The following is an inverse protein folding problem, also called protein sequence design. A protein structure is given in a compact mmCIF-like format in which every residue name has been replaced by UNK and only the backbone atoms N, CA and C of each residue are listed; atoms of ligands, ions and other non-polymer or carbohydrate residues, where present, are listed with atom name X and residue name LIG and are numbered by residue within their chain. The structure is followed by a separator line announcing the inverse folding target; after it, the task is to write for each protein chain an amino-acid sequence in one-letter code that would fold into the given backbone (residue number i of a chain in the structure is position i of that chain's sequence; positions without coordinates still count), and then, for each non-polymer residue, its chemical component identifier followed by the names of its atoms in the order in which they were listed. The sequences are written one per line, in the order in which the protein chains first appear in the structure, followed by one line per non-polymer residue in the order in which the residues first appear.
data_IF_811609844451
#
_entry.id   IF_811609844451
#
_cell.length_a   1.000
_cell.length_b   1.000
_cell.length_c   1.000
_cell.angle_alpha   90.00
_cell.angle_beta   90.00
_cell.angle_gamma   90.00
#
_symmetry.space_group_name_H-M   'P 1'
#
loop_
_entity.id
_entity.type
_entity.pdbx_description
1 polymer ?
#
# COMPACT_ATOMS: atom_id res chain seq x y z
N UNK A 1 -35.57 -35.22 0.09
CA UNK A 1 -34.81 -35.10 -0.86
C UNK A 1 -33.63 -33.85 -0.26
N UNK A 2 -32.65 -34.53 -0.57
CA UNK A 2 -30.95 -33.89 0.25
C UNK A 2 -30.73 -33.06 -0.66
N UNK A 3 -30.49 -31.36 -0.64
CA UNK A 3 -29.89 -30.71 -1.26
C UNK A 3 -28.28 -31.14 -1.34
N UNK A 4 -27.42 -31.34 -2.95
CA UNK A 4 -26.66 -31.72 -2.43
C UNK A 4 -25.16 -30.61 -2.09
N UNK A 5 -24.53 -30.42 -1.00
CA UNK A 5 -23.56 -29.78 -0.90
C UNK A 5 -22.50 -30.12 -1.16
N UNK A 6 -21.97 -29.69 -2.70
CA UNK A 6 -21.11 -29.86 -3.48
C UNK A 6 -20.43 -28.68 -3.79
N UNK A 7 -21.07 -28.21 -4.34
CA UNK A 7 -20.44 -26.81 -5.60
C UNK A 7 -19.83 -25.82 -5.00
N UNK A 8 -19.50 -25.47 -3.47
CA UNK A 8 -18.47 -24.68 -3.25
C UNK A 8 -17.18 -24.69 -3.11
N UNK A 9 -16.48 -26.50 -3.51
CA UNK A 9 -15.33 -26.74 -3.25
C UNK A 9 -14.41 -26.65 -3.94
N UNK A 10 -15.22 -26.83 -5.61
CA UNK A 10 -14.79 -26.86 -6.83
C UNK A 10 -14.41 -25.54 -7.57
N UNK A 11 -14.99 -24.32 -6.60
CA UNK A 11 -14.86 -22.59 -7.67
C UNK A 11 -14.06 -21.95 -7.22
N UNK A 12 -13.05 -22.39 -6.11
CA UNK A 12 -12.08 -21.77 -6.00
C UNK A 12 -10.67 -22.27 -6.37
N UNK A 13 -10.79 -23.78 -6.76
CA UNK A 13 -9.60 -24.22 -7.19
C UNK A 13 -9.05 -23.36 -8.37
N UNK A 14 -9.99 -22.99 -9.45
CA UNK A 14 -9.84 -22.71 -10.81
C UNK A 14 -9.24 -21.48 -10.72
N UNK A 15 -9.74 -20.09 -9.43
CA UNK A 15 -9.17 -19.11 -9.17
C UNK A 15 -7.72 -18.89 -9.03
N UNK A 16 -7.24 -19.77 -7.98
CA UNK A 16 -6.03 -19.48 -7.42
C UNK A 16 -4.90 -20.27 -8.72
N UNK A 17 -5.24 -21.03 -9.43
CA UNK A 17 -4.70 -21.58 -10.77
C UNK A 17 -4.85 -20.46 -11.66
N UNK A 18 -5.80 -19.45 -12.13
CA UNK A 18 -5.65 -18.40 -12.72
C UNK A 18 -5.52 -17.47 -12.33
N UNK A 19 -4.84 -17.19 -10.96
CA UNK A 19 -4.39 -16.01 -10.68
C UNK A 19 -2.63 -16.72 -10.67
N UNK A 20 -2.26 -17.42 -10.64
CA UNK A 20 -0.78 -18.41 -10.88
C UNK A 20 -0.42 -17.80 -12.44
N UNK A 21 -1.30 -18.92 -13.04
CA UNK A 21 -1.00 -17.89 -14.88
C UNK A 21 -1.00 -16.94 -15.09
N UNK A 22 -1.86 -16.10 -14.45
CA UNK A 22 -1.98 -14.45 -14.51
C UNK A 22 -0.41 -13.43 -14.10
N UNK A 23 -0.12 -14.15 -12.97
CA UNK A 23 1.21 -14.14 -12.45
C UNK A 23 2.12 -14.64 -13.51
N UNK A 24 2.28 -15.22 -14.23
CA UNK A 24 3.60 -15.96 -14.66
C UNK A 24 3.29 -15.15 -16.15
N UNK A 25 2.11 -14.94 -16.62
CA UNK A 25 2.11 -14.48 -18.03
C UNK A 25 2.24 -12.73 -17.73
N UNK A 26 1.81 -12.28 -16.65
CA UNK A 26 2.39 -10.57 -16.38
C UNK A 26 3.79 -10.43 -15.83
N UNK A 27 4.70 -11.43 -15.83
CA UNK A 27 5.42 -11.41 -14.69
C UNK A 27 5.75 -10.71 -13.57
N UNK A 28 4.84 -11.43 -12.81
CA UNK A 28 3.96 -11.05 -11.45
C UNK A 28 2.55 -9.80 -11.28
N UNK A 29 2.97 -9.11 -12.23
CA UNK A 29 1.52 -8.04 -12.44
C UNK A 29 1.82 -7.09 -13.46
N UNK A 30 -0.08 -6.56 -14.08
CA UNK A 30 0.25 -5.70 -15.03
C UNK A 30 0.63 -4.66 -14.57
N UNK A 31 0.40 -4.10 -13.59
CA UNK A 31 0.96 -3.04 -12.32
C UNK A 31 2.55 -3.29 -11.61
N UNK A 32 3.45 -3.69 -12.71
CA UNK A 32 4.65 -3.54 -12.26
C UNK A 32 5.24 -2.65 -11.83
N UNK A 33 6.36 -2.69 -11.16
CA UNK A 33 6.88 -1.12 -10.60
C UNK A 33 8.09 -1.58 -9.84
N UNK A 34 8.80 -0.70 -9.85
CA UNK A 34 10.72 -0.90 -9.22
C UNK A 34 10.36 0.36 -8.38
N UNK A 35 11.89 0.92 -7.85
CA UNK A 35 11.86 2.04 -7.13
C UNK A 35 11.96 2.87 -8.08
N UNK A 36 12.27 3.51 -8.92
CA UNK A 36 11.99 4.22 -9.77
C UNK A 36 10.31 5.06 -10.06
N UNK A 37 9.40 3.55 -10.07
CA UNK A 37 8.34 4.09 -10.17
C UNK A 37 7.53 4.65 -8.79
N UNK A 38 8.67 3.97 -8.03
CA UNK A 38 7.60 4.37 -5.65
C UNK A 38 8.42 5.89 -6.24
N UNK A 39 9.74 6.18 -6.44
CA UNK A 39 10.01 7.42 -6.43
C UNK A 39 9.00 8.57 -7.22
N UNK A 40 8.38 8.44 -8.67
CA UNK A 40 7.57 9.11 -9.38
C UNK A 40 6.28 8.70 -8.37
N UNK A 41 5.65 8.14 -8.37
CA UNK A 41 4.71 8.22 -7.09
C UNK A 41 5.02 9.00 -6.31
N UNK A 42 6.22 9.34 -5.22
CA UNK A 42 6.28 9.86 -4.44
C UNK A 42 6.31 11.55 -4.59
N UNK A 43 6.79 11.64 -5.54
CA UNK A 43 7.11 13.15 -6.53
C UNK A 43 5.46 13.35 -6.92
N UNK A 44 4.46 13.04 -7.29
CA UNK A 44 3.27 13.46 -7.42
C UNK A 44 2.39 14.03 -5.66
N UNK A 45 3.32 13.77 -4.71
CA UNK A 45 2.46 14.64 -3.60
C UNK A 45 4.00 16.00 -3.50
N UNK A 46 4.57 15.79 -3.64
CA UNK A 46 5.66 16.72 -3.83
C UNK A 46 5.99 17.92 -4.96
N UNK A 47 4.83 17.95 -5.87
CA UNK A 47 4.76 18.19 -7.50
C UNK A 47 6.15 18.38 -7.64
N UNK A 48 6.83 17.12 -8.09
CA UNK A 48 7.96 17.33 -8.21
C UNK A 48 9.34 17.83 -7.62
N UNK A 49 9.04 18.48 -6.53
CA UNK A 49 9.96 19.15 -6.01
C UNK A 49 10.29 18.01 -5.10
N UNK A 50 12.12 18.01 -5.23
CA UNK A 50 12.95 17.10 -4.38
C UNK A 50 14.15 18.16 -3.67
N UNK A 51 14.28 18.80 -3.55
CA UNK A 51 14.87 19.67 -2.80
C UNK A 51 14.47 20.64 -1.52
N UNK A 52 14.75 20.37 -0.10
CA UNK A 52 13.87 20.51 0.83
C UNK A 52 14.50 21.06 1.63
N UNK A 53 14.97 22.75 2.42
CA UNK A 53 15.87 22.88 3.52
C UNK A 53 15.04 24.07 4.49
N UNK A 54 14.17 23.92 4.92
CA UNK A 54 13.60 24.79 5.99
C UNK A 54 12.11 24.26 6.24
N UNK A 55 11.99 24.89 7.75
CA UNK A 55 10.57 24.56 8.21
C UNK A 55 9.04 24.55 7.52
N UNK A 56 9.49 25.31 6.29
CA UNK A 56 8.14 25.44 5.63
C UNK A 56 7.93 24.17 4.72
N UNK A 57 9.48 24.17 4.01
CA UNK A 57 9.84 22.73 3.33
C UNK A 57 9.02 21.76 4.09
N UNK A 58 9.70 21.22 5.53
CA UNK A 58 9.14 20.42 6.60
C UNK A 58 7.40 20.28 6.88
N UNK A 59 6.89 21.36 6.51
CA UNK A 59 5.38 21.54 6.56
C UNK A 59 4.83 20.67 5.30
N UNK A 60 5.22 21.44 4.30
CA UNK A 60 5.17 21.03 2.87
C UNK A 60 5.00 19.26 2.78
N UNK A 61 6.17 18.66 2.90
CA UNK A 61 6.48 17.40 3.00
C UNK A 61 5.71 16.71 3.91
N UNK A 62 5.55 17.28 5.09
CA UNK A 62 4.38 15.98 6.30
C UNK A 62 2.82 16.16 5.63
N UNK A 63 2.26 17.07 4.92
CA UNK A 63 0.90 17.64 4.30
C UNK A 63 1.06 16.46 2.68
N UNK A 64 2.24 16.73 1.90
CA UNK A 64 2.33 15.47 1.03
C UNK A 64 2.47 14.01 1.19
N UNK A 65 3.16 13.60 2.79
CA UNK A 65 2.97 12.30 3.12
C UNK A 65 1.99 12.07 3.50
N UNK A 66 1.30 12.69 4.18
CA UNK A 66 -0.35 12.74 4.90
C UNK A 66 -1.18 12.43 3.44
N UNK A 67 -1.10 13.01 2.73
CA UNK A 67 -1.65 12.78 1.42
C UNK A 67 -1.74 11.34 0.70
N UNK A 68 -0.41 11.10 0.96
CA UNK A 68 0.11 9.50 0.33
C UNK A 68 -0.57 8.40 1.13
N UNK A 69 -0.41 8.66 2.30
CA UNK A 69 -0.84 7.71 3.32
C UNK A 69 -2.47 7.62 3.32
N UNK A 70 -3.07 8.32 2.97
CA UNK A 70 -4.93 8.66 2.40
C UNK A 70 -4.89 8.22 1.24
N UNK A 71 -3.90 8.47 0.20
CA UNK A 71 -4.11 7.78 -1.23
C UNK A 71 -3.91 6.24 -0.58
N UNK A 72 -2.89 5.86 -0.13
CA UNK A 72 -2.31 4.36 0.15
C UNK A 72 -3.50 3.96 0.85
N UNK A 73 -4.26 4.28 1.90
CA UNK A 73 -5.45 3.57 2.33
C UNK A 73 -6.66 3.63 1.85
N UNK A 74 -7.07 4.54 0.78
CA UNK A 74 -7.87 4.52 -0.77
C UNK A 74 -7.79 2.47 -1.07
N UNK A 75 -6.41 2.53 -1.72
CA UNK A 75 -6.28 1.55 -2.42
C UNK A 75 -6.00 0.14 -1.68
N UNK A 76 -5.61 0.12 -0.07
CA UNK A 76 -5.79 -0.34 0.89
C UNK A 76 -7.24 -1.21 0.88
N UNK A 77 -8.29 -0.14 0.80
CA UNK A 77 -9.48 -0.66 1.27
C UNK A 77 -10.44 -0.94 -0.09
N UNK A 78 -9.68 -0.86 -1.23
CA UNK A 78 -9.55 -1.28 -2.69
C UNK A 78 -9.41 -3.05 -2.52
N UNK A 79 -8.45 -3.42 -2.22
CA UNK A 79 -7.62 -4.36 -2.27
C UNK A 79 -8.88 -5.28 -1.11
N UNK A 80 -8.89 -4.95 0.01
CA UNK A 80 -9.76 -5.03 0.92
C UNK A 80 -11.13 -5.89 0.45
N UNK A 81 -11.52 -5.13 -0.12
CA UNK A 81 -12.87 -5.43 -0.95
C UNK A 81 -13.00 -6.43 -2.31
N UNK A 82 -11.83 -6.39 -2.88
CA UNK A 82 -11.94 -7.68 -3.82
C UNK A 82 -11.55 -8.76 -3.09
N UNK A 83 -10.46 -9.01 -1.66
CA UNK A 83 -10.06 -9.95 -1.12
C UNK A 83 -11.62 -10.33 -0.28
N UNK A 84 -12.52 -9.44 -0.29
CA UNK A 84 -13.63 -9.86 0.84
C UNK A 84 -15.12 -10.76 -0.32
N UNK A 85 -14.59 -10.16 -1.69
CA UNK A 85 -15.58 -10.63 -2.71
C UNK A 85 -14.68 -12.60 -2.59
N UNK A 86 -13.68 -12.55 -3.05
CA UNK A 86 -13.05 -14.22 -2.96
C UNK A 86 -13.08 -15.03 -1.69
N UNK A 87 -13.13 -14.16 -0.70
CA UNK A 87 -13.57 -15.03 0.28
C UNK A 87 -14.71 -15.91 0.28
N UNK A 88 -15.55 -14.98 -0.30
CA UNK A 88 -17.03 -15.28 -0.39
C UNK A 88 -17.20 -16.68 -1.19
N UNK A 89 -16.66 -16.94 -2.07
CA UNK A 89 -16.52 -17.67 -3.03
C UNK A 89 -15.33 -19.02 -3.05
N UNK A 90 -14.24 -18.93 -2.06
CA UNK A 90 -13.08 -19.47 -1.71
C UNK A 90 -13.64 -20.05 -0.05
N UNK A 91 -13.18 -21.87 0.29
CA UNK A 91 -13.51 -22.17 0.83
C UNK A 91 -12.49 -21.43 2.20
N UNK A 92 -12.28 -21.45 3.61
CA UNK A 92 -12.22 -20.55 4.68
C UNK A 92 -10.64 -21.37 4.86
N UNK A 93 -10.48 -22.55 5.29
CA UNK A 93 -9.29 -23.36 5.26
C UNK A 93 -8.01 -23.48 3.87
N UNK A 94 -8.38 -23.13 2.82
CA UNK A 94 -7.67 -22.90 1.90
C UNK A 94 -6.32 -20.79 1.87
N UNK A 95 -7.34 -19.83 3.07
CA UNK A 95 -6.99 -18.57 2.62
C UNK A 95 -5.71 -18.34 3.42
N UNK A 96 -5.07 -19.19 4.18
CA UNK A 96 -2.99 -18.54 4.58
C UNK A 96 -2.65 -19.31 2.82
N UNK A 97 -3.07 -20.05 1.90
CA UNK A 97 -2.50 -20.56 0.48
C UNK A 97 -2.76 -19.14 -0.31
N UNK A 98 -4.31 -18.89 0.28
CA UNK A 98 -4.50 -17.87 -0.80
C UNK A 98 -3.90 -16.64 -0.54
N UNK A 99 -3.75 -16.05 0.86
CA UNK A 99 -3.21 -14.48 1.06
C UNK A 99 -1.71 -14.91 0.97
N UNK A 100 -0.89 -15.94 0.68
CA UNK A 100 0.53 -15.86 0.52
C UNK A 100 0.32 -16.44 -1.34
N UNK A 101 -0.69 -16.52 -2.59
CA UNK A 101 -0.65 -16.45 -3.51
C UNK A 101 -0.33 -14.65 -4.23
N UNK A 102 -0.73 -13.97 -2.99
CA UNK A 102 -1.52 -12.60 -2.68
C UNK A 102 -0.16 -11.02 -2.41
N UNK A 103 1.01 -12.32 -2.41
CA UNK A 103 2.04 -11.66 -1.39
C UNK A 103 1.91 -10.94 -0.35
N UNK A 104 0.59 -11.53 0.66
CA UNK A 104 0.25 -10.32 1.71
C UNK A 104 0.17 -11.59 3.07
N UNK A 105 -0.40 -11.84 4.24
CA UNK A 105 -0.53 -11.98 5.26
C UNK A 105 -1.82 -12.44 5.27
N UNK A 106 -2.94 -13.37 5.97
CA UNK A 106 -4.15 -13.07 6.52
C UNK A 106 -4.64 -12.35 7.24
N UNK A 107 -3.46 -11.67 8.17
CA UNK A 107 -3.84 -10.33 8.89
C UNK A 107 -4.23 -9.19 8.16
N UNK A 108 -2.93 -8.71 7.33
CA UNK A 108 -3.25 -7.83 6.37
C UNK A 108 -4.77 -7.48 5.25
N UNK A 109 -4.83 -9.08 4.67
CA UNK A 109 -6.08 -9.49 4.31
C UNK A 109 -7.22 -9.43 4.83
N UNK A 110 -7.25 -9.53 5.90
CA UNK A 110 -8.22 -9.75 7.23
C UNK A 110 -8.46 -8.35 7.98
N UNK A 111 -7.71 -7.45 8.01
CA UNK A 111 -7.20 -6.27 8.57
C UNK A 111 -8.09 -4.92 7.11
N UNK A 112 -7.07 -5.49 5.89
CA UNK A 112 -8.01 -4.61 4.80
C UNK A 112 -9.37 -5.12 4.61
N UNK A 113 -10.07 -6.36 4.65
CA UNK A 113 -11.57 -6.52 4.17
C UNK A 113 -12.37 -5.62 5.37
N UNK A 114 -11.68 -6.05 6.64
CA UNK A 114 -12.38 -5.05 8.04
C UNK A 114 -12.62 -3.79 7.43
N UNK A 115 -11.29 -2.78 7.34
CA UNK A 115 -11.85 -1.29 6.76
C UNK A 115 -12.43 -0.83 5.30
N UNK A 116 -12.51 -1.94 4.51
CA UNK A 116 -13.40 -2.32 3.29
C UNK A 116 -15.01 -2.19 3.60
N UNK A 117 -15.24 -3.09 4.76
CA UNK A 117 -16.66 -3.21 5.25
C UNK A 117 -17.39 -1.66 5.82
N UNK A 118 -16.00 -0.95 6.60
CA UNK A 118 -16.50 0.13 7.16
C UNK A 118 -16.38 1.85 6.30
N UNK A 119 -16.35 1.36 5.21
CA UNK A 119 -16.12 2.47 4.45
C UNK A 119 -16.86 2.50 3.45
N UNK A 120 -17.47 3.86 2.86
CA UNK A 120 -18.76 3.82 1.38
C UNK A 120 -17.89 3.56 0.50
N UNK A 121 -18.30 3.19 -0.68
CA UNK A 121 -17.91 3.20 -2.09
C UNK A 121 -16.92 3.82 -2.69
N UNK A 122 -17.58 5.25 -2.30
CA UNK A 122 -16.53 6.29 -2.71
C UNK A 122 -14.92 6.78 -1.90
N UNK A 123 -14.98 6.00 -1.19
CA UNK A 123 -13.74 6.17 0.05
C UNK A 123 -13.02 5.13 -0.54
N UNK A 124 -13.50 4.33 -1.33
CA UNK A 124 -12.70 3.25 -2.06
C UNK A 124 -12.33 3.26 -3.43
N UNK A 125 -12.09 4.59 -4.36
CA UNK A 125 -12.17 4.65 -5.37
C UNK A 125 -11.09 5.74 -5.29
N UNK A 126 -10.38 6.12 -6.53
CA UNK A 126 -9.40 6.64 -7.17
C UNK A 126 -8.98 6.46 -8.27
N UNK A 127 -8.38 7.48 -9.31
CA UNK A 127 -7.86 7.32 -10.71
C UNK A 127 -6.97 6.23 -11.00
N UNK A 128 -6.41 5.54 -10.01
CA UNK A 128 -5.59 4.48 -10.20
C UNK A 128 -6.11 2.78 -10.32
N UNK A 129 -7.01 2.93 -8.92
CA UNK A 129 -8.08 2.16 -8.35
C UNK A 129 -8.96 1.54 -9.83
N UNK A 130 -9.75 2.52 -10.28
CA UNK A 130 -10.23 3.17 -11.82
C UNK A 130 -9.95 2.32 -12.66
N UNK A 131 -8.48 2.67 -12.74
CA UNK A 131 -7.71 2.10 -13.93
C UNK A 131 -7.42 0.91 -13.64
N UNK A 132 -7.34 0.59 -12.43
CA UNK A 132 -7.17 -1.48 -12.31
C UNK A 132 -8.28 -1.91 -12.49
N UNK A 133 -9.53 -1.65 -11.79
CA UNK A 133 -10.70 -2.17 -12.37
C UNK A 133 -10.95 -2.47 -14.09
N UNK A 134 -10.96 -1.29 -14.35
CA UNK A 134 -10.91 -1.02 -16.17
C UNK A 134 -10.45 -2.80 -16.63
N UNK A 135 -8.82 -2.50 -16.41
CA UNK A 135 -7.51 -3.60 -17.15
C UNK A 135 -8.37 -5.07 -16.67
N UNK A 136 -8.90 -5.32 -15.74
CA UNK A 136 -8.93 -6.36 -14.77
C UNK A 136 -10.08 -6.58 -15.47
N UNK A 137 -11.32 -6.26 -15.81
CA UNK A 137 -12.65 -6.33 -16.47
C UNK A 137 -12.60 -7.03 -17.64
N UNK A 138 -11.67 -6.56 -18.66
CA UNK A 138 -11.27 -6.70 -19.39
C UNK A 138 -10.57 -7.75 -19.90
N UNK A 139 -9.79 -8.83 -18.48
CA UNK A 139 -9.16 -10.16 -18.71
C UNK A 139 -10.66 -11.11 -19.06
N UNK A 140 -9.64 -12.04 -20.34
CA UNK A 140 -11.08 -13.51 -20.57
C UNK A 140 -11.36 -13.95 -19.53
N UNK A 141 -10.20 -14.01 -18.24
CA UNK A 141 -10.43 -15.18 -16.99
C UNK A 141 -10.56 -13.99 -15.74
N UNK A 142 -11.05 -12.93 -15.92
CA UNK A 142 -10.83 -12.11 -14.33
C UNK A 142 -11.51 -12.36 -13.53
N UNK A 143 -11.47 -13.08 -12.35
CA UNK A 143 -11.80 -12.91 -11.21
C UNK A 143 -11.43 -12.21 -10.00
N UNK A 144 -11.75 -12.40 -8.79
CA UNK A 144 -11.50 -10.92 -7.50
C UNK A 144 -10.37 -11.62 -7.18
N UNK A 145 -9.80 -12.24 -7.58
CA UNK A 145 -8.09 -12.90 -6.98
C UNK A 145 -7.42 -11.82 -7.76
N UNK A 146 -7.78 -12.23 -9.03
CA UNK A 146 -6.90 -11.30 -9.72
C UNK A 146 -6.49 -9.58 -10.05
N UNK A 147 -7.98 -9.21 -9.48
CA UNK A 147 -8.50 -8.33 -9.21
C UNK A 147 -7.60 -7.76 -7.73
N UNK A 148 -8.08 -8.54 -6.66
CA UNK A 148 -6.93 -8.34 -5.28
C UNK A 148 -5.04 -8.52 -5.95
N UNK A 149 -5.16 -8.97 -6.44
CA UNK A 149 -3.49 -8.98 -6.58
C UNK A 149 -3.19 -7.78 -7.36
N UNK A 150 -4.10 -7.01 -8.12
CA UNK A 150 -3.44 -6.13 -9.22
C UNK A 150 -3.72 -4.68 -8.22
N UNK A 151 -4.61 -4.79 -7.19
CA UNK A 151 -4.80 -4.27 -6.47
C UNK A 151 -3.84 -4.00 -4.86
N UNK A 152 -3.02 -4.54 -4.90
CA UNK A 152 -2.65 -5.10 -3.42
C UNK A 152 -0.85 -4.70 -4.65
N UNK A 153 -0.66 -4.82 -5.40
CA UNK A 153 0.26 -4.33 -6.40
C UNK A 153 0.29 -2.54 -6.30
N UNK A 154 -1.06 -2.04 -5.98
CA UNK A 154 -1.29 -1.24 -6.46
C UNK A 154 -1.06 -0.23 -5.15
N UNK A 155 -1.07 -0.81 -4.11
CA UNK A 155 -1.39 -0.73 -2.59
C UNK A 155 0.31 -0.65 -2.18
N UNK A 156 0.96 -1.41 -2.84
CA UNK A 156 2.35 -1.74 -2.30
C UNK A 156 3.11 -0.52 -2.64
N UNK A 157 3.00 0.11 -4.38
CA UNK A 157 3.54 1.14 -4.71
C UNK A 157 3.38 2.40 -3.83
N UNK A 158 2.22 2.50 -3.22
CA UNK A 158 1.59 3.25 -2.83
C UNK A 158 2.02 3.99 -1.20
N UNK A 159 2.37 2.51 -0.82
CA UNK A 159 2.89 2.23 0.63
C UNK A 159 4.59 2.65 0.35
N UNK A 160 5.12 2.16 -0.42
CA UNK A 160 6.77 2.74 -0.95
C UNK A 160 6.99 3.90 -1.20
N UNK A 161 5.56 4.76 -1.95
CA UNK A 161 5.89 5.79 -2.06
C UNK A 161 5.54 6.78 -0.54
N UNK A 162 4.52 6.24 0.39
CA UNK A 162 4.39 7.08 1.62
C UNK A 162 5.82 6.94 2.39
N UNK A 163 6.36 5.80 2.45
CA UNK A 163 7.82 5.03 2.82
C UNK A 163 8.36 6.10 2.70
N UNK A 164 9.05 6.15 1.40
CA UNK A 164 10.13 7.67 0.74
C UNK A 164 9.70 8.97 1.56
N UNK A 165 8.15 9.52 1.18
CA UNK A 165 8.22 10.72 1.94
C UNK A 165 8.41 10.38 3.67
N UNK A 166 8.06 9.97 3.83
CA UNK A 166 8.52 9.66 5.56
C UNK A 166 9.89 9.37 6.07
N UNK A 167 10.71 9.00 5.13
CA UNK A 167 12.23 8.69 4.83
C UNK A 167 12.89 10.31 4.67
N UNK A 168 12.26 10.88 3.87
CA UNK A 168 12.82 12.49 3.58
C UNK A 168 12.39 13.10 4.54
N UNK A 169 10.93 13.84 5.08
CA UNK A 169 10.91 14.40 6.12
C UNK A 169 11.69 13.95 7.54
N UNK A 170 12.19 12.85 8.06
CA UNK A 170 13.02 12.80 8.80
C UNK A 170 14.41 12.69 9.06
N UNK A 171 14.62 12.40 7.71
CA UNK A 171 15.70 12.98 6.93
C UNK A 171 15.89 14.80 7.43
N UNK A 172 15.14 15.38 6.89
CA UNK A 172 15.18 17.08 7.32
C UNK A 172 14.69 17.36 8.35
N UNK A 173 13.90 16.44 9.16
CA UNK A 173 14.14 16.99 10.85
C UNK A 173 15.18 16.91 11.12
N UNK A 174 16.26 15.58 10.93
CA UNK A 174 17.08 15.65 11.45
C UNK A 174 18.29 16.35 11.21
N UNK A 175 18.14 16.87 10.02
CA UNK A 175 19.14 18.42 9.46
C UNK A 175 18.71 19.60 10.00
N UNK A 176 17.44 20.05 10.23
CA UNK A 176 16.79 21.37 10.82
C UNK A 176 17.19 21.14 12.50
N UNK A 177 17.24 19.66 12.56
CA UNK A 177 17.31 19.84 14.40
C UNK A 177 18.64 20.83 14.73
N UNK A 178 19.81 20.51 13.76
CA UNK A 178 21.29 21.12 13.98
C UNK A 178 20.77 22.67 14.16
N UNK A 179 19.50 23.74 13.74
CA UNK A 179 19.58 24.70 13.62
C UNK A 179 18.38 25.25 13.79
N UNK A 180 17.42 24.96 14.73
CA UNK A 180 16.01 25.09 14.91
C UNK A 180 15.45 24.30 16.21
N UNK A 181 15.04 24.84 16.71
CA UNK A 181 14.32 23.86 17.95
C UNK A 181 13.96 23.58 18.02
N UNK A 182 13.95 22.46 18.85
CA UNK A 182 12.98 20.94 18.56
C UNK A 182 11.34 21.13 18.62
N UNK A 183 10.82 22.39 19.00
CA UNK A 183 9.42 22.24 19.03
C UNK A 183 9.25 22.73 17.98
N UNK A 184 9.44 23.94 17.00
CA UNK A 184 9.48 24.08 16.01
C UNK A 184 9.43 22.99 14.94
N UNK A 185 10.45 22.17 15.13
CA UNK A 185 9.99 21.32 14.23
C UNK A 185 8.85 20.46 14.35
N UNK A 186 8.79 19.62 15.94
CA UNK A 186 7.34 18.84 16.29
C UNK A 186 5.90 19.32 15.66
N UNK A 187 5.99 21.06 15.78
CA UNK A 187 5.05 21.59 15.36
C UNK A 187 4.82 21.88 13.75
N UNK A 188 6.01 21.76 13.39
CA UNK A 188 5.95 21.67 11.72
C UNK A 188 5.74 20.46 11.35
N UNK A 189 5.54 19.12 11.50
CA UNK A 189 5.27 17.96 11.31
C UNK A 189 4.30 17.70 12.10
N UNK A 190 3.78 18.62 12.89
CA UNK A 190 2.35 18.17 13.72
C UNK A 190 2.59 17.41 14.63
N UNK A 191 3.70 17.04 15.18
CA UNK A 191 3.72 15.84 16.35
C UNK A 191 3.18 17.19 17.74
N UNK A 192 2.55 16.79 18.70
CA UNK A 192 2.11 17.46 19.96
C UNK A 192 3.76 17.53 20.87
N UNK A 193 4.63 16.88 20.89
CA UNK A 193 5.32 17.09 21.95
C UNK A 193 6.87 16.41 21.42
N UNK A 194 7.76 16.98 21.96
CA UNK A 194 9.36 16.39 21.24
C UNK A 194 9.86 15.26 21.78
N UNK A 195 9.00 14.31 22.73
CA UNK A 195 9.03 13.10 23.06
C UNK A 195 8.68 12.47 21.69
N UNK A 196 7.27 12.71 21.55
CA UNK A 196 6.46 12.32 20.10
C UNK A 196 7.50 12.58 18.78
N UNK A 197 8.31 13.75 18.82
CA UNK A 197 9.40 13.71 17.73
C UNK A 197 10.14 12.56 17.74
N UNK A 198 10.88 12.65 18.85
CA UNK A 198 11.98 11.79 18.93
C UNK A 198 11.36 9.85 18.74
N UNK A 199 10.35 9.39 19.53
CA UNK A 199 9.50 8.76 19.49
C UNK A 199 9.48 8.29 17.71
N UNK A 200 8.98 9.36 16.98
CA UNK A 200 8.42 8.95 15.32
C UNK A 200 10.35 8.88 14.63
N UNK A 201 11.08 9.89 14.66
CA UNK A 201 12.01 9.43 14.39
C UNK A 201 13.10 7.70 14.85
N UNK A 202 12.82 7.56 16.08
CA UNK A 202 13.30 6.26 16.51
C UNK A 202 12.60 4.68 16.03
N UNK A 203 11.11 5.07 15.39
CA UNK A 203 10.67 4.72 14.56
C UNK A 203 11.20 4.01 13.31
N UNK A 204 10.85 5.13 12.79
CA UNK A 204 11.50 5.21 11.18
C UNK A 204 12.57 4.97 11.25
N UNK A 205 13.69 4.71 11.88
CA UNK A 205 15.09 4.65 12.16
C UNK A 205 15.22 2.90 12.61
N UNK A 206 14.55 2.45 13.55
CA UNK A 206 14.54 0.81 13.24
C UNK A 206 14.17 0.06 12.15
N UNK A 207 12.74 0.88 11.85
CA UNK A 207 12.29 -0.11 10.33
C UNK A 207 13.34 0.29 9.69
N UNK A 208 13.53 1.82 8.77
CA UNK A 208 14.63 1.52 7.44
C UNK A 208 15.38 2.03 7.64
N UNK A 209 15.96 2.25 8.65
CA UNK A 209 17.37 2.76 8.78
C UNK A 209 18.09 4.42 8.34
N UNK A 210 19.39 4.21 8.09
CA UNK A 210 19.84 5.50 7.86
C UNK A 210 19.69 6.32 6.39
N UNK A 211 20.05 6.88 5.88
CA UNK A 211 20.67 7.47 4.91
C UNK A 211 21.26 6.32 4.11
N UNK A 212 21.19 5.69 3.35
CA UNK A 212 22.17 5.21 2.49
C UNK A 212 21.65 3.35 3.23
N UNK A 213 21.23 3.30 4.06
CA UNK A 213 20.64 1.77 4.64
C UNK A 213 19.69 1.24 3.39
N UNK A 214 20.28 0.06 2.89
CA UNK A 214 19.36 -0.94 2.11
C UNK A 214 17.72 -1.45 2.37
N UNK A 215 17.30 -1.05 3.34
CA UNK A 215 15.89 -1.63 3.98
C UNK A 215 15.36 -0.06 3.45
N UNK A 216 16.29 0.95 2.83
CA UNK A 216 15.05 2.01 2.81
C UNK A 216 14.43 1.92 0.87
N UNK A 217 15.40 0.82 0.12
CA UNK A 217 15.26 0.56 -1.36
C UNK A 217 13.92 0.52 -1.67
N UNK A 218 12.88 0.76 -1.75
CA UNK A 218 11.82 0.59 -2.22
C UNK A 218 11.63 -1.39 -3.38
N UNK A 219 10.68 -1.91 -2.86
CA UNK A 219 11.02 -3.56 -3.85
C UNK A 219 9.70 -4.19 -3.64
N UNK A 220 9.30 -4.11 -4.97
CA UNK A 220 7.91 -4.64 -5.25
C UNK A 220 8.32 -6.59 -4.90
N UNK A 221 9.40 -6.97 -5.38
CA UNK A 221 9.09 -8.59 -4.94
C UNK A 221 10.38 -8.92 -3.92
N UNK A 222 9.77 -9.34 -2.75
CA UNK A 222 10.67 -9.84 -1.75
C UNK A 222 10.62 -11.33 -1.47
#
# INVERSE_FOLDING_TARGET
MTVPNGEGLELGLPWVEDLRWHRDQCRQSRFQWSGSEALLAATEFTRGRHDFTSLMDLRELNEGRRAATEYAAVCQRAFGEAVRQARRAICPTSWVTVAAELDSTVDDCSASSHFATWSSPADRTNAQVDRVHRIVDGLYFSNPLIRAWELKQLWDLYKAAENILEDTVIDLVVELDRQRRAQDIADAIGVITIAGLHHRISLQRSRRGTVGDPRRRPNQYR
#
